data_IF_613176255795
#
_entry.id   IF_613176255795
#
_cell.length_a   1.000
_cell.length_b   1.000
_cell.length_c   1.000
_cell.angle_alpha   90.00
_cell.angle_beta   90.00
_cell.angle_gamma   90.00
#
_symmetry.space_group_name_H-M   'P 1'
#
loop_
_entity.id
_entity.type
_entity.pdbx_description
1 polymer ?
#
# COMPACT_ATOMS: atom_id res chain seq x y z
N UNK A 1 -0.91 22.54 -5.85
CA UNK A 1 0.24 22.05 -5.77
C UNK A 1 -0.02 20.47 -7.10
N UNK A 2 1.12 20.35 -7.99
CA UNK A 2 1.22 19.53 -8.78
C UNK A 2 1.14 17.99 -7.73
N UNK A 3 0.25 17.03 -7.43
CA UNK A 3 0.16 16.12 -6.98
C UNK A 3 1.43 14.60 -7.87
N UNK A 4 1.88 14.37 -7.11
CA UNK A 4 3.02 13.37 -8.00
C UNK A 4 2.69 12.36 -7.37
N UNK A 5 1.77 10.90 -7.65
CA UNK A 5 1.58 9.78 -7.12
C UNK A 5 2.40 8.67 -6.70
N UNK A 6 4.07 8.93 -7.27
CA UNK A 6 5.40 8.69 -7.05
C UNK A 6 5.46 9.54 -5.70
N UNK A 7 5.61 10.36 -5.87
CA UNK A 7 6.45 11.61 -4.54
C UNK A 7 5.50 10.87 -3.42
N UNK A 8 4.20 10.81 -3.66
CA UNK A 8 3.23 10.08 -2.28
C UNK A 8 3.54 9.07 -2.12
N UNK A 9 3.83 7.42 -2.84
CA UNK A 9 4.07 6.53 -2.42
C UNK A 9 5.71 6.79 -1.80
N UNK A 10 6.64 7.53 -2.04
CA UNK A 10 7.57 7.60 -1.50
C UNK A 10 6.92 7.89 -0.14
N UNK A 11 6.70 9.22 -0.05
CA UNK A 11 6.29 9.22 1.28
C UNK A 11 5.69 8.81 2.20
N UNK A 12 4.45 7.71 1.48
CA UNK A 12 3.73 7.05 2.29
C UNK A 12 4.71 5.49 3.18
N UNK A 13 5.76 5.21 2.00
CA UNK A 13 6.74 4.41 2.66
C UNK A 13 7.26 4.59 3.72
N UNK A 14 7.98 5.47 3.90
CA UNK A 14 9.16 6.35 5.10
C UNK A 14 7.99 6.53 5.80
N UNK A 15 6.89 7.03 5.66
CA UNK A 15 6.28 7.49 7.19
C UNK A 15 5.53 6.73 7.48
N UNK A 16 4.67 5.34 6.93
CA UNK A 16 4.37 4.52 7.33
C UNK A 16 4.63 3.17 7.64
N UNK A 17 5.30 2.81 6.50
CA UNK A 17 5.59 1.15 6.38
C UNK A 17 6.81 1.65 7.17
N UNK A 18 8.20 2.17 7.05
CA UNK A 18 9.38 1.70 7.75
C UNK A 18 9.26 2.16 9.55
N UNK A 19 8.81 3.23 9.56
CA UNK A 19 8.67 3.57 11.24
C UNK A 19 7.75 2.33 11.98
N UNK A 20 6.72 1.47 11.47
CA UNK A 20 6.50 0.44 11.48
C UNK A 20 6.71 -1.10 11.10
N UNK A 21 8.03 -1.13 11.28
CA UNK A 21 8.68 -2.29 11.11
C UNK A 21 8.52 -2.89 10.49
N UNK A 22 8.41 -2.51 9.46
CA UNK A 22 8.62 -2.78 7.33
C UNK A 22 10.28 -2.92 7.00
N UNK A 23 11.33 -2.85 6.77
CA UNK A 23 12.28 -3.31 6.99
C UNK A 23 12.99 -4.13 5.19
N UNK A 24 12.22 -5.08 4.87
CA UNK A 24 12.75 -5.81 3.75
C UNK A 24 12.71 -5.08 2.58
N UNK A 25 13.65 -4.63 2.19
CA UNK A 25 14.22 -3.90 0.90
C UNK A 25 13.14 -4.19 -0.54
N UNK A 26 12.71 -5.71 -0.64
CA UNK A 26 12.07 -5.96 -1.69
C UNK A 26 10.49 -5.81 -1.37
N UNK A 27 9.98 -5.83 -0.30
CA UNK A 27 8.82 -5.16 0.34
C UNK A 27 8.23 -3.53 0.19
N UNK A 28 9.47 -2.73 0.50
CA UNK A 28 9.20 -1.88 0.48
C UNK A 28 9.45 -1.34 -1.23
N UNK A 29 10.54 -1.73 -2.00
CA UNK A 29 10.50 -1.61 -3.50
C UNK A 29 9.23 -1.52 -3.97
N UNK A 30 8.44 -3.23 -3.98
CA UNK A 30 7.34 -3.16 -4.16
C UNK A 30 5.88 -2.32 -4.10
N UNK A 31 6.00 -1.85 -2.99
CA UNK A 31 4.64 -0.50 -2.22
C UNK A 31 5.28 1.11 -3.16
N UNK A 32 6.51 1.06 -3.49
CA UNK A 32 6.94 2.20 -4.37
C UNK A 32 6.19 2.07 -6.15
N UNK A 33 6.44 0.81 -6.42
CA UNK A 33 6.71 0.52 -7.45
C UNK A 33 4.86 0.16 -7.89
N UNK A 34 4.16 0.03 -7.24
CA UNK A 34 2.83 -0.74 -7.53
C UNK A 34 1.40 0.45 -7.63
N UNK A 35 1.18 0.89 -8.69
CA UNK A 35 0.37 2.09 -8.22
C UNK A 35 -0.95 2.00 -7.97
N UNK A 36 -1.08 1.81 -6.23
CA UNK A 36 -2.11 1.92 -5.64
C UNK A 36 -3.36 2.38 -6.56
N UNK A 37 -3.10 3.70 -6.70
CA UNK A 37 -4.18 4.41 -7.19
C UNK A 37 -5.44 4.13 -8.14
N UNK A 38 -4.82 2.82 -9.31
CA UNK A 38 -5.36 2.12 -10.15
C UNK A 38 -6.65 1.68 -10.27
N UNK A 39 -6.29 1.09 -8.79
CA UNK A 39 -7.32 0.27 -8.12
C UNK A 39 -8.38 0.81 -7.39
N UNK A 40 -8.54 1.86 -7.34
CA UNK A 40 -9.61 3.00 -6.62
C UNK A 40 -10.19 3.64 -7.45
N UNK A 41 -11.68 4.12 -7.19
CA UNK A 41 -12.70 4.91 -8.10
C UNK A 41 -11.74 6.68 -7.77
N UNK A 42 -12.16 7.01 -9.10
CA UNK A 42 -11.26 8.56 -9.20
C UNK A 42 -11.62 9.28 -7.93
N UNK A 43 -12.48 9.11 -7.10
CA UNK A 43 -13.29 10.14 -5.86
C UNK A 43 -12.35 9.72 -4.91
N UNK A 44 -12.05 8.74 -4.36
CA UNK A 44 -10.91 8.20 -3.71
C UNK A 44 -9.54 8.64 -3.93
N UNK A 45 -9.48 9.32 -5.16
CA UNK A 45 -7.51 8.98 -5.15
C UNK A 45 -6.74 10.08 -4.57
N UNK A 46 -7.66 11.43 -4.26
CA UNK A 46 -6.70 11.87 -3.78
C UNK A 46 -6.60 11.43 -1.79
N UNK A 47 -7.13 10.52 -1.62
CA UNK A 47 -7.09 9.77 -0.32
C UNK A 47 -5.80 8.04 -0.46
N UNK A 48 -5.39 7.91 -1.92
CA UNK A 48 -4.96 6.76 -1.65
C UNK A 48 -4.01 6.74 -0.98
N UNK A 49 -3.00 7.05 -0.15
CA UNK A 49 -1.71 7.44 0.41
C UNK A 49 -1.43 7.57 1.47
N UNK A 50 -2.40 8.71 1.55
CA UNK A 50 -2.66 8.74 3.40
C UNK A 50 -3.46 7.91 4.39
N UNK A 51 -2.86 7.87 5.72
CA UNK A 51 -3.28 6.83 6.48
C UNK A 51 -5.19 6.92 7.22
N UNK A 52 -5.84 7.13 6.14
CA UNK A 52 -7.07 7.55 6.07
C UNK A 52 -7.75 6.32 5.56
N UNK A 53 -9.21 6.28 6.03
CA UNK A 53 -9.68 4.90 5.59
C UNK A 53 -10.62 5.08 4.06
N UNK A 54 -10.48 4.68 3.37
CA UNK A 54 -10.80 4.88 1.66
C UNK A 54 -12.49 3.73 2.07
N UNK A 55 -13.46 4.43 1.84
CA UNK A 55 -14.85 3.44 1.86
C UNK A 55 -14.80 2.91 0.31
N UNK A 56 -14.84 1.71 -0.17
CA UNK A 56 -15.75 1.63 -1.92
C UNK A 56 -16.94 1.37 -1.26
N UNK A 57 -17.80 0.59 -1.22
CA UNK A 57 -19.12 0.67 -1.32
C UNK A 57 -19.51 -0.07 -0.31
N UNK A 58 -21.02 -0.23 0.12
CA UNK A 58 -21.33 -0.88 1.39
C UNK A 58 -21.03 -0.49 2.32
N UNK A 59 -20.82 -1.93 2.86
CA UNK A 59 -19.80 -2.17 3.75
C UNK A 59 -18.16 -2.59 3.89
N UNK A 60 -17.74 -1.75 2.71
CA UNK A 60 -16.39 -2.79 2.64
C UNK A 60 -15.54 -1.71 2.02
N UNK A 61 -14.78 -1.47 3.16
CA UNK A 61 -13.24 -0.81 2.77
C UNK A 61 -11.90 -1.39 2.02
N UNK A 62 -11.25 -0.40 1.63
CA UNK A 62 -9.98 -0.78 1.55
C UNK A 62 -9.10 -0.82 2.75
N UNK A 63 -8.05 -1.95 2.46
CA UNK A 63 -7.67 -2.21 4.02
C UNK A 63 -6.48 -1.53 3.83
N UNK A 64 -5.69 -0.80 4.69
CA UNK A 64 -4.98 0.32 4.84
C UNK A 64 -3.46 -0.54 4.79
N UNK A 65 -2.77 0.46 3.47
CA UNK A 65 -1.43 0.10 3.38
C UNK A 65 -0.45 -0.55 4.00
N UNK A 66 -0.30 -0.06 5.51
CA UNK A 66 0.53 -0.52 6.26
C UNK A 66 0.08 -2.16 6.30
N UNK A 67 -0.85 -2.97 7.23
CA UNK A 67 -1.78 -3.65 7.59
C UNK A 67 -2.01 -4.43 6.15
N UNK A 68 -1.83 -4.61 5.06
CA UNK A 68 -0.80 -5.36 3.74
C UNK A 68 0.51 -5.24 3.52
N UNK A 69 1.02 -4.27 3.90
CA UNK A 69 2.63 -4.75 4.36
C UNK A 69 3.28 -5.62 5.48
N UNK A 70 1.79 -5.41 6.33
CA UNK A 70 2.65 -6.67 7.70
C UNK A 70 2.17 -7.83 7.41
N UNK A 71 0.67 -8.30 6.62
CA UNK A 71 0.41 -9.43 6.04
C UNK A 71 1.42 -10.09 5.16
N UNK A 72 1.77 -9.31 4.01
CA UNK A 72 3.11 -9.65 3.06
C UNK A 72 4.14 -10.02 3.97
N UNK A 73 4.60 -9.00 4.88
CA UNK A 73 6.17 -9.64 4.89
C UNK A 73 5.64 -10.69 6.23
N UNK A 74 4.83 -10.52 6.83
CA UNK A 74 4.45 -11.85 7.79
C UNK A 74 4.58 -13.22 7.17
N UNK A 75 3.90 -13.28 6.10
CA UNK A 75 3.56 -14.65 5.41
C UNK A 75 5.02 -14.75 5.06
N UNK A 76 5.89 -14.22 4.52
CA UNK A 76 7.58 -14.57 4.21
C UNK A 76 7.51 -15.32 3.06
N UNK A 77 6.91 -14.77 1.97
CA UNK A 77 6.27 -14.99 1.19
C UNK A 77 7.67 -15.46 -0.08
N UNK A 78 8.38 -16.82 -0.11
CA UNK A 78 9.36 -17.49 -0.97
C UNK A 78 9.07 -17.65 -2.60
N UNK A 79 9.78 -18.00 -3.50
CA UNK A 79 10.03 -18.34 -4.70
C UNK A 79 9.64 -19.40 -5.27
N UNK A 80 8.86 -20.51 -4.26
CA UNK A 80 8.64 -21.57 -4.67
C UNK A 80 7.07 -21.67 -4.06
N UNK A 81 6.57 -20.99 -3.42
CA UNK A 81 5.51 -20.69 -2.63
C UNK A 81 4.43 -20.71 -3.68
N UNK A 82 2.96 -21.17 -4.04
CA UNK A 82 1.86 -21.13 -5.03
C UNK A 82 0.90 -20.48 -3.94
N UNK A 83 0.63 -19.10 -4.48
CA UNK A 83 -0.58 -18.13 -3.73
C UNK A 83 -1.72 -18.18 -4.38
N UNK A 84 -2.82 -18.54 -3.69
CA UNK A 84 -4.40 -18.12 -4.06
C UNK A 84 -4.56 -16.92 -4.24
N UNK A 85 -5.09 -16.27 -5.93
CA UNK A 85 -5.60 -15.06 -6.74
C UNK A 85 -7.08 -15.54 -6.40
#
# INVERSE_FOLDING_TARGET
MNFSYQKARDIMVENQLRPNKIQDANILEIFKAVPKEVFLHKENRAATYSDLDIHLSGNRGYLKTLHIAQLINSANIKKNHKILH
#
